data_IF_872322978382
#
_entry.id   IF_872322978382
#
_cell.length_a   1.000
_cell.length_b   1.000
_cell.length_c   1.000
_cell.angle_alpha   90.00
_cell.angle_beta   90.00
_cell.angle_gamma   90.00
#
_symmetry.space_group_name_H-M   'P 1'
#
loop_
_entity.id
_entity.type
_entity.pdbx_description
1 polymer ?
#
# COMPACT_ATOMS: atom_id res chain seq x y z
N UNK A 1 23.72 -15.55 -12.60
CA UNK A 1 22.05 -15.33 -12.77
C UNK A 1 22.65 -13.82 -13.21
N UNK A 2 21.51 -13.39 -13.76
CA UNK A 2 21.40 -11.72 -14.20
C UNK A 2 21.12 -11.27 -12.75
N UNK A 3 22.59 -10.33 -13.09
CA UNK A 3 22.86 -8.98 -11.76
C UNK A 3 21.48 -8.21 -11.86
N UNK A 4 20.80 -7.87 -10.70
CA UNK A 4 19.88 -6.97 -10.88
C UNK A 4 20.12 -5.38 -11.03
N UNK A 5 19.88 -4.62 -11.81
CA UNK A 5 20.43 -3.23 -12.14
C UNK A 5 20.21 -1.96 -11.02
N UNK A 6 19.04 -2.41 -9.90
CA UNK A 6 19.68 -1.46 -9.05
C UNK A 6 19.60 -2.78 -7.13
N UNK A 7 20.46 -1.72 -6.42
CA UNK A 7 20.75 -2.55 -5.16
C UNK A 7 19.70 -2.12 -4.27
N UNK A 8 19.26 -0.97 -4.32
CA UNK A 8 17.77 -0.48 -3.49
C UNK A 8 16.39 0.09 -4.38
N UNK A 9 15.10 -0.35 -3.91
CA UNK A 9 14.42 0.37 -4.63
C UNK A 9 13.13 0.63 -3.62
N UNK A 10 12.40 1.53 -4.12
CA UNK A 10 10.86 2.30 -3.41
C UNK A 10 9.72 1.22 -3.77
N UNK A 11 9.55 0.71 -3.70
CA UNK A 11 8.14 -0.28 -3.92
C UNK A 11 6.74 0.94 -3.13
N UNK A 12 6.45 1.52 -4.20
CA UNK A 12 4.64 1.79 -4.20
C UNK A 12 3.24 0.97 -4.24
N UNK A 13 2.69 1.01 -3.33
CA UNK A 13 2.09 0.22 -2.96
C UNK A 13 0.95 0.73 -3.04
N UNK A 14 -0.41 0.39 -3.61
CA UNK A 14 -2.27 1.08 -3.76
C UNK A 14 -2.53 0.27 -2.19
N UNK A 15 -3.11 0.96 -1.34
CA UNK A 15 -3.92 0.51 -0.52
C UNK A 15 -4.93 -0.58 -1.26
N UNK A 16 -5.44 -0.34 -2.59
CA UNK A 16 -6.83 -1.36 -3.05
C UNK A 16 -5.79 -2.16 -3.63
N UNK A 17 -4.74 -2.45 -3.84
CA UNK A 17 -3.86 -3.20 -4.29
C UNK A 17 -3.95 -4.58 -2.62
N UNK A 18 -4.34 -3.96 -1.71
CA UNK A 18 -4.48 -4.79 -0.40
C UNK A 18 -5.89 -5.36 -0.14
N UNK A 19 -6.70 -5.06 -1.41
CA UNK A 19 -8.37 -6.04 -0.94
C UNK A 19 -8.44 -7.19 -1.93
N UNK A 20 -7.56 -7.64 -2.44
CA UNK A 20 -7.85 -8.74 -3.31
C UNK A 20 -9.02 -8.89 -3.77
N UNK A 21 -10.44 -9.54 -4.16
CA UNK A 21 -11.86 -9.01 -4.77
C UNK A 21 -12.96 -8.20 -4.03
N UNK A 22 -12.14 -7.72 -2.45
CA UNK A 22 -13.03 -6.90 -2.17
C UNK A 22 -13.45 -5.83 -2.11
N UNK A 23 -14.29 -5.11 -2.37
CA UNK A 23 -14.76 -3.54 -2.32
C UNK A 23 -13.74 -2.49 -1.17
N UNK A 24 -13.37 -3.26 -0.12
CA UNK A 24 -12.83 -2.55 1.01
C UNK A 24 -12.02 -3.43 1.82
N UNK A 25 -11.09 -2.62 3.01
CA UNK A 25 -10.28 -3.33 4.00
C UNK A 25 -9.25 -3.48 3.26
N UNK A 26 -9.17 -5.59 4.20
CA UNK A 26 -7.58 -6.23 3.93
C UNK A 26 -8.15 -7.19 3.22
N UNK A 27 -7.51 -7.75 2.65
CA UNK A 27 -7.14 -9.09 2.39
C UNK A 27 -6.26 -9.92 2.59
N UNK A 28 -6.19 -10.76 3.45
CA UNK A 28 -4.91 -11.50 4.01
C UNK A 28 -3.92 -12.48 2.89
N UNK A 29 -4.86 -13.27 2.00
CA UNK A 29 -4.54 -13.78 0.67
C UNK A 29 -3.57 -12.71 0.04
N UNK A 30 -3.87 -12.22 -0.51
CA UNK A 30 -3.25 -10.98 -1.49
C UNK A 30 -2.85 -10.21 -0.27
N UNK A 31 -2.33 -9.77 0.63
CA UNK A 31 -1.02 -9.24 1.45
C UNK A 31 -0.03 -10.69 1.54
N UNK A 32 -0.10 -11.81 1.70
CA UNK A 32 0.94 -12.94 1.91
C UNK A 32 1.24 -13.09 0.44
N UNK A 33 0.56 -12.91 -0.60
CA UNK A 33 1.14 -13.19 -1.99
C UNK A 33 2.32 -12.06 -2.52
N UNK A 34 1.55 -10.68 -1.87
CA UNK A 34 2.71 -9.41 -1.97
C UNK A 34 3.22 -9.84 -1.02
N UNK A 35 3.53 -10.35 -0.21
CA UNK A 35 5.08 -10.29 0.90
C UNK A 35 5.96 -11.45 0.38
N UNK A 36 5.28 -13.13 -0.13
CA UNK A 36 6.14 -13.83 -0.77
C UNK A 36 6.65 -12.85 -1.80
N UNK A 37 6.46 -12.30 -2.91
CA UNK A 37 7.55 -11.71 -3.84
C UNK A 37 8.10 -10.73 -3.17
N UNK A 38 8.46 -9.86 -2.32
CA UNK A 38 8.90 -9.10 -1.28
C UNK A 38 9.96 -9.99 -1.35
N UNK A 39 10.00 -10.72 -0.82
CA UNK A 39 10.74 -12.18 0.35
C UNK A 39 11.71 -12.30 -0.98
N UNK A 40 11.12 -12.86 -1.77
CA UNK A 40 11.58 -13.36 -2.99
C UNK A 40 12.80 -12.46 -3.42
N UNK A 41 12.89 -11.08 -3.63
CA UNK A 41 13.51 -9.82 -4.08
C UNK A 41 13.92 -9.89 -2.86
N UNK A 42 13.73 -9.59 -2.09
CA UNK A 42 14.95 -9.19 -0.89
C UNK A 42 16.32 -10.09 -0.55
N UNK A 43 15.40 -11.46 -0.57
CA UNK A 43 16.59 -12.52 -0.45
C UNK A 43 17.76 -12.87 -2.01
N UNK A 44 17.42 -11.62 -3.30
CA UNK A 44 18.75 -11.71 -3.76
C UNK A 44 19.36 -10.84 -3.95
N UNK A 45 19.35 -9.94 -2.42
CA UNK A 45 20.40 -9.37 -2.16
C UNK A 45 19.99 -7.72 -2.49
N UNK A 46 18.82 -7.54 -2.81
CA UNK A 46 18.31 -6.26 -3.26
C UNK A 46 17.39 -5.66 -1.91
N UNK A 47 17.61 -3.92 -1.56
CA UNK A 47 17.06 -3.41 -0.44
C UNK A 47 15.98 -2.81 -0.80
N UNK A 48 14.43 -3.20 -0.18
CA UNK A 48 13.25 -2.86 -0.28
C UNK A 48 12.71 -1.58 0.71
N UNK A 49 12.28 -0.37 0.50
CA UNK A 49 11.41 0.33 1.10
C UNK A 49 10.59 0.38 0.37
N UNK A 50 8.91 0.13 1.38
CA UNK A 50 8.03 0.08 0.98
C UNK A 50 7.20 1.67 1.20
N UNK A 51 6.57 2.07 0.21
CA UNK A 51 5.51 3.22 0.60
C UNK A 51 3.73 2.33 0.31
N UNK A 52 3.12 2.27 1.16
CA UNK A 52 1.41 2.06 1.01
C UNK A 52 0.27 3.09 1.24
N UNK A 53 -0.24 3.24 0.43
CA UNK A 53 -1.24 3.95 0.33
C UNK A 53 -2.57 3.59 1.20
N UNK A 54 -3.47 3.95 1.56
CA UNK A 54 -4.79 3.76 2.39
C UNK A 54 -5.93 3.62 1.91
N UNK A 55 -5.81 3.82 0.34
CA UNK A 55 -7.01 3.89 -0.21
C UNK A 55 -8.27 2.60 -0.36
N UNK A 56 -7.74 1.78 0.01
CA UNK A 56 -8.88 0.40 0.54
C UNK A 56 -9.58 0.84 1.87
N UNK A 57 -9.16 1.94 2.60
CA UNK A 57 -9.35 2.05 4.22
C UNK A 57 -10.48 3.60 3.98
N UNK A 58 -9.38 4.46 3.16
CA UNK A 58 -10.45 5.67 2.97
C UNK A 58 -10.08 6.63 1.84
N UNK A 59 -11.29 6.96 1.25
CA UNK A 59 -10.76 8.01 -0.45
C UNK A 59 -11.61 9.14 0.34
N UNK A 60 -10.75 10.11 0.36
CA UNK A 60 -10.66 11.47 0.89
C UNK A 60 -11.71 12.17 -0.11
N UNK A 61 -11.44 12.54 -1.51
CA UNK A 61 -12.32 12.90 -2.53
C UNK A 61 -13.33 12.60 -2.15
N UNK A 62 -14.19 11.13 -1.96
CA UNK A 62 -15.47 10.70 -1.57
C UNK A 62 -16.53 11.05 -0.10
N UNK A 63 -15.01 11.73 0.54
CA UNK A 63 -15.54 12.31 1.77
C UNK A 63 -15.62 13.95 2.07
N UNK A 64 -15.01 14.48 0.85
CA UNK A 64 -14.97 16.06 1.03
C UNK A 64 -16.30 16.17 -0.11
N UNK A 65 -16.88 15.55 -0.93
CA UNK A 65 -17.68 15.45 -1.98
C UNK A 65 -18.95 15.31 -0.99
N UNK A 66 -19.29 14.84 0.29
CA UNK A 66 -20.02 14.65 0.80
C UNK A 66 -19.77 15.42 2.54
N UNK A 67 -18.95 16.77 1.90
CA UNK A 67 -19.09 17.73 3.09
C UNK A 67 -17.98 17.97 4.44
N UNK A 68 -16.66 16.97 4.17
CA UNK A 68 -16.01 16.57 5.39
C UNK A 68 -14.96 18.35 4.80
N UNK A 69 -14.23 18.64 5.41
CA UNK A 69 -13.12 19.30 5.39
C UNK A 69 -12.04 18.64 4.56
N UNK A 70 -11.18 18.95 3.23
CA UNK A 70 -10.22 18.78 2.97
C UNK A 70 -9.15 18.23 3.56
N UNK A 71 -8.82 19.30 4.37
CA UNK A 71 -7.70 18.45 5.69
C UNK A 71 -7.91 17.53 6.75
N UNK A 72 -8.92 17.37 7.20
CA UNK A 72 -9.49 16.46 7.99
C UNK A 72 -9.79 15.09 7.24
N UNK A 73 -10.06 15.27 5.65
CA UNK A 73 -10.38 13.92 5.12
C UNK A 73 -8.48 13.26 4.71
N UNK A 74 -7.78 14.51 4.42
CA UNK A 74 -6.57 13.98 4.50
C UNK A 74 -5.95 13.48 5.84
N UNK A 75 -5.86 14.01 6.71
CA UNK A 75 -5.62 13.48 7.81
C UNK A 75 -5.97 11.80 8.44
N UNK A 76 -7.05 11.80 7.81
CA UNK A 76 -7.74 10.32 8.01
C UNK A 76 -7.43 9.31 6.49
N UNK A 77 -7.26 9.77 5.21
CA UNK A 77 -6.00 8.84 4.74
C UNK A 77 -4.76 8.55 5.02
N UNK A 78 -4.26 9.64 5.81
CA UNK A 78 -2.77 8.96 5.99
C UNK A 78 -3.07 8.49 7.32
N UNK A 79 -3.73 8.75 8.28
CA UNK A 79 -4.58 7.07 9.04
C UNK A 79 -4.48 5.72 8.59
N UNK A 80 -5.28 5.73 7.64
CA UNK A 80 -5.57 4.76 6.50
C UNK A 80 -4.08 3.92 5.92
N UNK A 81 -3.11 4.63 6.20
CA UNK A 81 -1.86 4.36 5.26
C UNK A 81 -1.10 3.80 6.33
N UNK A 82 -1.21 4.13 7.83
CA UNK A 82 -0.93 3.67 9.08
C UNK A 82 -1.21 2.17 9.47
N UNK A 83 -2.41 2.29 9.05
CA UNK A 83 -3.45 1.07 9.31
C UNK A 83 -2.55 0.31 8.41
N UNK A 84 -2.20 0.29 7.30
CA UNK A 84 -1.45 -0.91 6.80
C UNK A 84 -0.34 -1.19 6.43
N UNK A 85 0.16 -0.25 7.32
CA UNK A 85 1.70 -0.42 7.62
C UNK A 85 2.24 -1.33 8.69
#
# INVERSE_FOLDING_TARGET
MKKFGYKHIMLKLSGEALMGNQDFGIDLNTINAITDQIIYVFKKGIKVSIVVGGGNIFRGISASSKGMDRSSADYTGMMATVMNS
#
